data_IF_956723912864
#
_entry.id   IF_956723912864
#
_cell.length_a   1.000
_cell.length_b   1.000
_cell.length_c   1.000
_cell.angle_alpha   90.00
_cell.angle_beta   90.00
_cell.angle_gamma   90.00
#
_symmetry.space_group_name_H-M   'P 1'
#
loop_
_entity.id
_entity.type
_entity.pdbx_description
1 polymer ?
#
# COMPACT_ATOMS: atom_id res chain seq x y z
N UNK A 1 1.79 24.46 -5.49
CA UNK A 1 2.06 23.37 -4.80
C UNK A 1 1.62 22.04 -4.95
N UNK A 2 2.21 21.32 -5.36
CA UNK A 2 1.12 20.03 -6.34
C UNK A 2 1.73 19.14 -5.93
N UNK A 3 3.46 18.88 -5.67
CA UNK A 3 3.89 18.01 -5.13
C UNK A 3 3.53 16.84 -4.07
N UNK A 4 3.21 15.66 -4.45
CA UNK A 4 3.00 14.80 -4.09
C UNK A 4 4.24 14.44 -2.62
N UNK A 5 5.59 15.05 -2.70
CA UNK A 5 6.69 14.23 -2.10
C UNK A 5 6.53 13.35 -0.71
N UNK A 6 5.86 14.25 0.14
CA UNK A 6 5.47 14.15 1.63
C UNK A 6 4.68 12.52 1.46
N UNK A 7 3.66 11.80 0.24
CA UNK A 7 3.61 10.84 0.37
C UNK A 7 4.13 9.72 -0.14
N UNK A 8 4.44 10.42 -1.10
CA UNK A 8 6.03 8.91 -1.55
C UNK A 8 7.06 8.86 -0.32
N UNK A 9 7.24 10.36 0.50
CA UNK A 9 8.30 9.59 1.77
C UNK A 9 7.56 9.08 2.74
N UNK A 10 6.23 9.07 2.93
CA UNK A 10 5.71 8.33 3.73
C UNK A 10 5.44 6.50 3.02
N UNK A 11 5.40 6.11 2.01
CA UNK A 11 5.58 5.20 1.27
C UNK A 11 6.80 4.29 1.42
N UNK A 12 7.64 5.23 1.44
CA UNK A 12 9.09 4.80 1.09
C UNK A 12 10.03 4.59 2.92
N UNK A 13 9.10 5.04 3.91
CA UNK A 13 9.70 5.17 5.54
C UNK A 13 8.77 4.53 6.11
N UNK A 14 7.51 5.03 6.62
CA UNK A 14 6.66 4.82 7.56
C UNK A 14 6.21 3.55 7.01
N UNK A 15 5.24 2.96 5.88
CA UNK A 15 4.63 1.93 5.18
C UNK A 15 5.14 0.92 4.68
N UNK A 16 6.97 0.98 4.15
CA UNK A 16 7.77 0.32 3.73
C UNK A 16 8.07 -0.48 4.98
N UNK A 17 8.63 0.15 6.44
CA UNK A 17 9.09 -0.40 7.65
C UNK A 17 7.57 -1.25 7.75
N UNK A 18 6.33 -0.81 8.22
CA UNK A 18 5.13 -1.91 8.24
C UNK A 18 5.04 -2.87 7.88
N UNK A 19 5.47 -3.08 6.12
CA UNK A 19 4.74 -4.10 5.46
C UNK A 19 6.48 -5.43 5.11
N UNK A 20 7.55 -4.92 5.43
CA UNK A 20 9.01 -5.46 5.12
C UNK A 20 8.69 -6.87 5.68
N UNK A 21 9.27 -7.80 4.60
CA UNK A 21 9.37 -9.11 5.59
C UNK A 21 8.46 -9.65 6.08
N UNK A 22 7.01 -9.07 5.81
CA UNK A 22 5.56 -10.12 6.21
C UNK A 22 4.49 -10.80 5.23
N UNK A 23 4.29 -11.60 5.46
CA UNK A 23 3.40 -12.36 4.37
C UNK A 23 2.17 -11.48 4.65
N UNK A 24 1.33 -11.30 3.37
CA UNK A 24 0.61 -10.91 3.22
C UNK A 24 -0.70 -11.49 2.23
N UNK A 25 -2.14 -11.68 2.42
CA UNK A 25 -3.07 -11.23 1.32
C UNK A 25 -3.61 -9.63 1.15
N UNK A 26 -4.00 -9.94 0.08
CA UNK A 26 -4.88 -8.11 -0.35
C UNK A 26 -5.53 -7.88 0.93
N UNK A 27 -6.44 -8.53 1.29
CA UNK A 27 -7.08 -7.71 2.56
C UNK A 27 -6.66 -7.21 3.85
N UNK A 28 -5.48 -8.81 3.98
CA UNK A 28 -4.68 -8.26 5.04
C UNK A 28 -3.46 -7.26 4.70
N UNK A 29 -3.53 -7.05 3.99
CA UNK A 29 -1.98 -5.93 3.32
C UNK A 29 -2.72 -4.49 3.55
N UNK A 30 -4.02 -4.05 3.09
CA UNK A 30 -5.00 -2.95 2.55
C UNK A 30 -5.55 -2.62 4.39
N UNK A 31 -6.12 -3.32 5.17
CA UNK A 31 -6.49 -3.54 6.37
C UNK A 31 -5.08 -2.90 7.61
N UNK A 32 -3.83 -3.68 7.28
CA UNK A 32 -2.25 -3.32 8.04
C UNK A 32 -2.24 -1.63 7.03
N UNK A 33 -2.42 -1.23 6.22
CA UNK A 33 -2.24 0.24 5.29
C UNK A 33 -3.23 0.97 6.16
N UNK A 34 -4.21 0.92 6.57
CA UNK A 34 -5.46 1.44 7.31
C UNK A 34 -5.11 1.71 8.42
N UNK A 35 -4.70 0.48 9.47
CA UNK A 35 -4.60 0.44 10.30
C UNK A 35 -3.12 1.20 10.66
N UNK A 36 -1.87 1.34 10.01
CA UNK A 36 -1.00 2.24 10.17
C UNK A 36 -0.88 3.55 9.99
N UNK A 37 -1.85 4.00 9.19
CA UNK A 37 -2.55 5.61 9.27
C UNK A 37 -3.38 5.78 10.16
N UNK A 38 -4.14 4.73 10.96
CA UNK A 38 -4.95 5.26 11.81
C UNK A 38 -5.91 6.07 12.15
N UNK A 39 -6.10 7.13 11.00
CA UNK A 39 -7.22 7.76 10.50
C UNK A 39 -8.17 7.40 9.40
N UNK A 40 -9.70 7.78 10.04
CA UNK A 40 -10.97 7.28 9.54
C UNK A 40 -10.84 7.27 7.71
N UNK A 41 -10.07 8.84 7.29
CA UNK A 41 -10.00 9.46 6.15
C UNK A 41 -9.06 9.57 5.50
N UNK A 42 -7.54 8.15 6.00
CA UNK A 42 -6.37 8.37 5.29
C UNK A 42 -5.47 9.27 5.50
N UNK A 43 -5.59 10.29 6.29
CA UNK A 43 -5.36 11.85 5.76
C UNK A 43 -3.91 11.76 6.88
N UNK A 44 -3.47 10.99 7.31
CA UNK A 44 -2.03 10.92 8.08
C UNK A 44 -1.01 11.09 6.93
N UNK A 45 -1.02 9.30 6.42
CA UNK A 45 -0.13 9.11 5.16
C UNK A 45 -0.43 9.42 3.72
N UNK A 46 -1.76 9.54 3.95
CA UNK A 46 -2.19 10.31 2.18
C UNK A 46 -3.04 9.06 1.71
N UNK A 47 -4.44 8.98 1.73
CA UNK A 47 -4.70 8.25 0.41
C UNK A 47 -4.06 7.73 -0.72
N UNK A 48 -3.69 8.77 -1.27
CA UNK A 48 -2.90 8.16 -2.13
C UNK A 48 -1.69 7.49 -2.62
N UNK A 49 -0.77 7.23 -1.11
CA UNK A 49 0.39 6.52 -0.70
C UNK A 49 -0.17 5.03 -0.39
N UNK A 50 -1.36 4.89 0.00
CA UNK A 50 -2.57 3.77 0.89
C UNK A 50 -2.55 3.12 -0.62
N UNK A 51 -3.40 3.50 -1.53
CA UNK A 51 -3.75 3.31 -2.60
C UNK A 51 -2.71 2.80 -3.58
N UNK A 52 -1.51 3.55 -3.96
CA UNK A 52 -0.58 3.07 -4.58
C UNK A 52 0.16 2.11 -4.32
N UNK A 53 0.34 1.58 -2.66
CA UNK A 53 1.01 0.47 -2.28
C UNK A 53 0.03 -0.73 -2.48
N UNK A 54 -1.28 -0.49 -2.22
CA UNK A 54 -2.34 -1.63 -2.30
C UNK A 54 -2.30 -1.98 -4.13
N UNK A 55 -2.09 -1.13 -4.84
CA UNK A 55 -2.45 -1.68 -6.29
C UNK A 55 -1.16 -2.55 -6.87
N UNK A 56 -0.19 -2.00 -6.48
CA UNK A 56 1.14 -2.24 -6.93
C UNK A 56 1.60 -3.52 -5.90
N UNK A 57 0.90 -4.04 -4.96
CA UNK A 57 0.70 -5.42 -4.35
C UNK A 57 0.11 -6.07 -5.10
N UNK A 58 -1.17 -5.86 -5.75
CA UNK A 58 -2.02 -6.56 -6.70
C UNK A 58 -1.47 -6.94 -7.17
N UNK A 59 -0.50 -6.31 -8.63
CA UNK A 59 -0.05 -6.45 -9.46
C UNK A 59 1.22 -7.25 -9.16
N UNK A 60 2.04 -7.29 -8.18
CA UNK A 60 3.08 -8.05 -7.64
C UNK A 60 2.69 -9.20 -7.30
N UNK A 61 1.75 -9.87 -6.80
CA UNK A 61 0.67 -10.94 -6.23
C UNK A 61 0.27 -11.53 -7.25
N UNK A 62 -0.26 -10.89 -8.37
CA UNK A 62 -0.92 -11.57 -9.71
C UNK A 62 0.20 -12.31 -10.53
N UNK A 63 1.40 -11.34 -10.70
CA UNK A 63 2.52 -11.45 -11.36
C UNK A 63 3.39 -12.75 -10.48
N UNK A 64 3.60 -12.86 -9.55
CA UNK A 64 3.98 -14.12 -8.54
C UNK A 64 3.33 -15.47 -8.75
N UNK A 65 2.17 -15.19 -8.85
CA UNK A 65 0.88 -16.49 -9.42
C UNK A 65 0.88 -17.03 -10.69
N UNK A 66 1.72 -16.27 -11.18
CA UNK A 66 1.98 -16.19 -13.32
C UNK A 66 0.18 -16.02 -13.90
N UNK A 67 -0.76 -14.96 -13.33
CA UNK A 67 -1.90 -14.91 -13.09
C UNK A 67 -2.32 -13.44 -13.52
N UNK A 68 -3.07 -12.90 -14.85
CA UNK A 68 -3.51 -11.98 -15.23
C UNK A 68 -4.18 -11.23 -14.06
N UNK A 69 -3.78 -9.89 -14.01
CA UNK A 69 -4.29 -9.37 -12.55
C UNK A 69 -5.75 -9.14 -12.79
N UNK A 70 -6.34 -8.80 -13.85
CA UNK A 70 -7.84 -9.16 -14.11
C UNK A 70 -8.66 -10.37 -13.20
N UNK A 71 -7.97 -11.52 -13.52
CA UNK A 71 -7.73 -13.01 -12.66
C UNK A 71 -7.81 -13.02 -11.14
N UNK A 72 -6.41 -12.11 -11.08
CA UNK A 72 -6.03 -12.09 -9.45
C UNK A 72 -7.13 -11.44 -8.92
#
# INVERSE_FOLDING_TARGET
GKGVQKAVKNANTILFTALKGKDFDQRSLDQKLIEVDGTPNKGKLGANAILGISLAFSHAAAQSKKMPLWKY
#
